data_IF_079442819932
#
_entry.id   IF_079442819932
#
_cell.length_a   1.000
_cell.length_b   1.000
_cell.length_c   1.000
_cell.angle_alpha   90.00
_cell.angle_beta   90.00
_cell.angle_gamma   90.00
#
_symmetry.space_group_name_H-M   'P 1'
#
loop_
_entity.id
_entity.type
_entity.pdbx_description
1 polymer ?
#
# COMPACT_ATOMS: atom_id res chain seq x y z
N UNK A 1 17.26 55.25 29.37
CA UNK A 1 18.00 55.15 30.51
C UNK A 1 17.06 53.87 31.20
N UNK A 2 16.62 52.80 29.92
CA UNK A 2 18.00 51.34 29.47
C UNK A 2 17.53 50.30 30.31
N UNK A 3 17.20 49.29 30.01
CA UNK A 3 16.94 48.35 29.07
C UNK A 3 16.27 47.21 29.00
N UNK A 4 15.35 47.13 28.24
CA UNK A 4 14.67 45.80 27.70
C UNK A 4 15.51 44.80 27.72
N UNK A 5 15.93 43.76 28.23
CA UNK A 5 15.89 42.36 27.75
C UNK A 5 15.10 41.66 27.14
N UNK A 6 15.21 40.90 26.11
CA UNK A 6 14.42 40.18 25.41
C UNK A 6 15.11 38.88 25.10
N UNK A 7 13.83 37.71 25.85
CA UNK A 7 15.01 36.28 25.71
C UNK A 7 14.34 35.65 24.74
N UNK A 8 14.82 35.80 23.60
CA UNK A 8 13.81 34.74 22.10
C UNK A 8 14.54 33.49 22.34
N UNK A 9 13.37 32.25 22.73
CA UNK A 9 13.41 31.16 22.13
C UNK A 9 13.05 30.85 20.92
N UNK A 10 14.15 30.58 20.61
CA UNK A 10 14.66 29.85 18.84
C UNK A 10 14.03 28.27 19.29
N UNK A 11 13.22 27.68 17.81
CA UNK A 11 12.88 26.66 17.81
C UNK A 11 13.63 25.93 17.12
N UNK A 12 13.97 24.54 17.54
CA UNK A 12 14.83 23.90 16.72
C UNK A 12 13.84 22.78 15.61
N UNK A 13 14.37 23.54 14.96
CA UNK A 13 14.59 22.76 13.50
C UNK A 13 15.19 21.80 13.14
N UNK A 14 14.52 20.41 12.75
CA UNK A 14 14.78 19.12 12.67
C UNK A 14 16.10 19.53 11.13
N UNK A 15 17.20 19.96 11.19
CA UNK A 15 18.14 19.64 9.77
C UNK A 15 18.03 18.19 8.97
N UNK A 16 16.91 18.81 7.74
CA UNK A 16 17.45 17.79 6.67
C UNK A 16 18.42 17.25 5.96
N UNK A 17 18.31 16.29 5.63
CA UNK A 17 19.90 15.16 5.48
C UNK A 17 20.83 15.55 4.40
N UNK A 18 20.65 16.83 3.53
CA UNK A 18 20.85 16.99 2.09
C UNK A 18 21.73 18.13 2.49
N UNK A 19 22.91 17.57 3.25
CA UNK A 19 24.49 18.46 2.93
C UNK A 19 25.72 17.36 3.69
N UNK A 20 26.34 16.71 3.01
CA UNK A 20 27.83 16.03 3.16
C UNK A 20 28.21 16.36 1.69
N UNK A 21 28.64 17.34 1.03
CA UNK A 21 29.68 17.62 -0.23
C UNK A 21 30.49 17.34 -0.15
N UNK A 22 31.13 16.33 -1.73
CA UNK A 22 32.59 16.54 -1.90
C UNK A 22 32.20 17.46 -3.14
N UNK A 23 33.30 18.37 -2.89
CA UNK A 23 33.41 19.19 -4.50
C UNK A 23 33.82 18.19 -5.47
N UNK A 24 32.26 18.73 -6.66
CA UNK A 24 32.21 18.09 -7.51
C UNK A 24 31.74 16.53 -7.00
N UNK A 25 30.54 16.51 -6.47
CA UNK A 25 30.08 15.36 -6.25
C UNK A 25 28.49 15.11 -6.60
N UNK A 26 28.00 14.64 -7.54
CA UNK A 26 26.91 13.89 -7.98
C UNK A 26 27.07 12.84 -7.74
N UNK A 27 26.86 11.65 -6.90
CA UNK A 27 27.18 10.45 -6.55
C UNK A 27 26.93 9.85 -7.79
N UNK A 28 27.61 8.86 -8.69
CA UNK A 28 27.35 8.44 -9.27
C UNK A 28 25.69 7.46 -9.87
N UNK A 29 24.96 7.96 -10.86
CA UNK A 29 24.30 6.77 -10.85
C UNK A 29 24.51 5.43 -10.58
N UNK A 30 23.75 4.63 -10.37
CA UNK A 30 24.03 3.53 -9.55
C UNK A 30 24.31 2.53 -11.29
N UNK A 31 24.71 1.95 -11.87
CA UNK A 31 24.88 0.83 -13.08
C UNK A 31 23.64 -0.16 -13.48
N UNK A 32 23.37 -0.80 -12.51
CA UNK A 32 21.76 -1.11 -12.64
C UNK A 32 20.38 -0.59 -12.65
N UNK A 33 20.71 0.93 -12.73
CA UNK A 33 19.90 1.90 -13.14
C UNK A 33 19.88 1.93 -14.35
N UNK A 34 20.86 2.16 -14.70
CA UNK A 34 21.75 2.24 -16.36
C UNK A 34 21.26 0.85 -17.31
N UNK A 35 20.46 -0.52 -16.84
CA UNK A 35 20.80 -1.41 -17.29
C UNK A 35 20.06 -1.71 -18.46
N UNK A 36 20.45 -2.27 -19.66
CA UNK A 36 19.89 -2.38 -20.74
C UNK A 36 18.45 -3.33 -20.47
N UNK A 37 17.62 -3.48 -21.34
CA UNK A 37 16.09 -4.19 -21.66
C UNK A 37 16.31 -5.95 -21.55
N UNK A 38 17.49 -6.17 -21.93
CA UNK A 38 17.81 -7.58 -21.31
C UNK A 38 18.41 -7.81 -20.27
N UNK A 39 18.90 -7.10 -19.63
CA UNK A 39 18.57 -7.10 -17.99
C UNK A 39 18.39 -7.32 -16.80
N UNK A 40 16.80 -6.26 -17.31
CA UNK A 40 15.82 -5.98 -16.93
C UNK A 40 14.66 -7.09 -16.78
N UNK A 41 14.41 -7.92 -18.24
CA UNK A 41 13.69 -8.62 -18.40
C UNK A 41 14.62 -10.35 -17.48
N UNK A 42 15.63 -10.57 -17.55
CA UNK A 42 16.15 -11.57 -16.84
C UNK A 42 15.84 -11.38 -15.70
N UNK A 43 16.25 -10.59 -14.64
CA UNK A 43 16.09 -10.15 -13.57
C UNK A 43 14.15 -10.89 -13.28
N UNK A 44 13.21 -9.95 -13.69
CA UNK A 44 12.02 -10.30 -14.26
C UNK A 44 11.70 -11.60 -13.91
N UNK A 45 12.19 -12.07 -15.17
CA UNK A 45 12.08 -13.87 -15.23
C UNK A 45 12.29 -14.68 -14.17
N UNK A 46 13.55 -13.83 -13.54
CA UNK A 46 14.11 -14.95 -12.27
C UNK A 46 13.52 -14.85 -10.81
N UNK A 47 12.67 -13.68 -10.48
CA UNK A 47 11.64 -13.48 -10.16
C UNK A 47 10.31 -13.91 -10.32
N UNK A 48 9.55 -13.77 -11.24
CA UNK A 48 8.66 -15.00 -11.89
C UNK A 48 8.71 -16.71 -11.71
N UNK A 49 10.24 -17.14 -12.19
CA UNK A 49 10.55 -18.64 -11.45
C UNK A 49 10.69 -18.76 -10.62
N UNK A 50 11.05 -17.97 -8.77
CA UNK A 50 11.77 -18.09 -7.78
C UNK A 50 9.89 -18.37 -7.05
N UNK A 51 9.06 -17.44 -7.74
CA UNK A 51 7.58 -17.29 -7.36
C UNK A 51 6.79 -18.72 -7.80
N UNK A 52 7.30 -19.06 -9.27
CA UNK A 52 6.42 -20.41 -9.48
C UNK A 52 6.85 -21.67 -8.42
N UNK A 53 8.07 -22.10 -8.15
CA UNK A 53 8.72 -22.69 -7.04
C UNK A 53 8.09 -22.57 -5.98
N UNK A 54 7.85 -21.28 -5.13
CA UNK A 54 7.06 -20.97 -3.90
C UNK A 54 6.04 -21.40 -3.96
N UNK A 55 4.98 -21.22 -5.36
CA UNK A 55 3.33 -21.49 -5.42
C UNK A 55 3.50 -22.91 -5.71
N UNK A 56 4.50 -23.76 -6.55
CA UNK A 56 4.20 -25.48 -6.22
C UNK A 56 4.38 -25.89 -5.54
N UNK A 57 5.81 -25.83 -4.35
CA UNK A 57 5.68 -25.90 -3.05
C UNK A 57 4.24 -26.06 -1.82
N UNK A 58 3.80 -24.54 -2.50
CA UNK A 58 2.47 -24.40 -1.56
C UNK A 58 1.50 -25.50 -1.96
N UNK A 59 1.27 -25.31 -3.58
CA UNK A 59 0.40 -26.50 -3.62
C UNK A 59 0.97 -27.99 -3.35
N UNK A 60 1.46 -28.46 -3.30
CA UNK A 60 1.99 -30.13 -3.71
C UNK A 60 2.55 -30.48 -2.22
N UNK A 61 3.04 -29.71 -1.39
CA UNK A 61 3.22 -29.42 0.20
C UNK A 61 2.15 -28.92 1.43
N UNK A 62 0.77 -28.84 1.14
CA UNK A 62 -0.15 -28.15 1.28
C UNK A 62 -0.60 -28.20 2.85
N UNK A 63 -0.06 -29.21 3.57
CA UNK A 63 0.41 -29.36 4.96
C UNK A 63 1.30 -29.33 5.60
N UNK A 64 2.76 -28.36 4.98
CA UNK A 64 3.26 -28.29 5.56
C UNK A 64 4.37 -27.24 5.05
N UNK A 65 4.08 -26.80 3.81
CA UNK A 65 4.80 -25.64 3.16
C UNK A 65 4.56 -24.30 4.18
N UNK A 66 5.36 -23.52 3.75
CA UNK A 66 5.23 -22.02 4.69
C UNK A 66 4.30 -21.45 3.52
N UNK A 67 4.73 -21.72 2.01
CA UNK A 67 3.79 -20.93 0.75
C UNK A 67 2.44 -21.55 0.92
N UNK A 68 1.82 -21.88 1.83
CA UNK A 68 0.23 -22.28 1.21
C UNK A 68 -0.81 -21.30 1.21
N UNK A 69 -1.84 -21.11 0.15
CA UNK A 69 -3.25 -20.63 0.60
C UNK A 69 -4.41 -21.27 0.87
N UNK A 70 -4.32 -21.60 1.69
CA UNK A 70 -5.67 -22.91 1.96
C UNK A 70 -6.81 -22.10 2.66
N UNK A 71 -6.32 -20.68 3.10
CA UNK A 71 -7.03 -19.87 4.01
C UNK A 71 -7.89 -19.21 2.76
N UNK A 72 -7.07 -18.82 1.85
CA UNK A 72 -7.36 -18.51 0.64
C UNK A 72 -8.62 -18.74 -0.41
N UNK A 73 -7.91 -20.20 -0.53
CA UNK A 73 -8.74 -21.06 -1.15
C UNK A 73 -11.00 -21.39 -0.29
N UNK A 74 -10.57 -21.64 0.75
CA UNK A 74 -11.51 -21.60 1.72
C UNK A 74 -12.44 -20.25 1.61
N UNK A 75 -11.79 -19.02 1.19
CA UNK A 75 -12.38 -17.52 0.95
C UNK A 75 -13.28 -17.63 0.32
N UNK A 76 -13.33 -18.85 -1.24
CA UNK A 76 -14.72 -19.22 -2.19
C UNK A 76 -16.03 -19.36 -1.57
N UNK A 77 -16.11 -19.98 -0.73
CA UNK A 77 -17.12 -20.33 0.03
C UNK A 77 -17.84 -19.40 0.48
N UNK A 78 -17.16 -18.17 0.73
CA UNK A 78 -17.79 -16.83 1.76
C UNK A 78 -17.70 -15.71 0.85
N UNK A 79 -17.41 -15.69 -0.91
CA UNK A 79 -17.47 -15.07 -1.78
C UNK A 79 -16.30 -13.67 -1.75
N UNK A 80 -15.29 -14.10 -0.59
CA UNK A 80 -14.47 -13.11 -0.40
C UNK A 80 -12.81 -12.64 -0.98
N UNK A 81 -12.91 -13.62 -2.63
CA UNK A 81 -12.06 -13.43 -3.94
C UNK A 81 -12.91 -12.79 -4.67
N UNK A 82 -11.88 -11.78 -5.19
CA UNK A 82 -12.21 -11.10 -6.32
C UNK A 82 -12.15 -12.10 -7.85
N UNK A 83 -10.95 -12.13 -7.46
CA UNK A 83 -9.69 -13.28 -8.70
C UNK A 83 -9.65 -14.77 -8.31
N UNK A 84 -9.65 -15.83 -8.94
CA UNK A 84 -9.39 -17.10 -8.33
C UNK A 84 -7.65 -17.58 -8.28
N UNK A 85 -7.22 -16.60 -9.05
CA UNK A 85 -6.04 -16.90 -9.54
C UNK A 85 -4.73 -15.98 -8.35
N UNK A 86 -5.50 -15.12 -7.10
CA UNK A 86 -5.14 -14.13 -6.52
C UNK A 86 -5.37 -14.31 -5.39
N UNK A 87 -4.52 -14.91 -4.18
CA UNK A 87 -4.44 -15.63 -3.04
C UNK A 87 -3.52 -15.01 -1.59
N UNK A 88 -3.89 -14.49 -0.84
CA UNK A 88 -2.66 -14.47 0.09
C UNK A 88 -2.28 -15.51 0.53
N UNK A 89 -0.63 -15.59 0.61
CA UNK A 89 0.18 -16.57 1.41
C UNK A 89 -0.51 -16.65 2.95
N UNK A 90 -0.69 -18.08 3.24
CA UNK A 90 -1.40 -17.80 4.89
C UNK A 90 -0.74 -17.76 6.03
N UNK A 91 0.78 -17.63 5.37
CA UNK A 91 1.95 -17.23 6.62
C UNK A 91 1.29 -15.75 7.63
N UNK A 92 1.23 -15.04 6.41
CA UNK A 92 1.22 -13.23 6.63
C UNK A 92 -0.10 -12.94 6.02
N UNK A 93 -1.56 -13.77 5.88
CA UNK A 93 -2.96 -13.17 5.26
C UNK A 93 -2.70 -12.21 6.72
N UNK A 94 -3.58 -11.05 6.17
CA UNK A 94 -4.17 -10.41 7.58
C UNK A 94 -5.95 -11.55 8.08
N UNK A 95 -5.81 -11.69 9.33
CA UNK A 95 -6.79 -12.28 9.91
C UNK A 95 -7.52 -10.98 10.79
N UNK A 96 -9.14 -11.29 10.74
CA UNK A 96 -10.30 -10.15 11.26
C UNK A 96 -10.64 -10.81 12.36
N UNK A 97 -10.67 -10.13 13.20
CA UNK A 97 -11.23 -10.18 14.90
C UNK A 97 -12.47 -10.58 14.89
N UNK A 98 -13.06 -11.18 14.69
CA UNK A 98 -13.91 -12.17 14.48
C UNK A 98 -14.60 -13.79 15.44
N UNK A 99 -15.88 -13.39 16.00
CA UNK A 99 -16.42 -14.56 17.19
C UNK A 99 -16.07 -16.06 16.55
N UNK A 100 -15.43 -17.05 17.51
CA UNK A 100 -15.25 -18.37 17.42
C UNK A 100 -16.42 -18.91 16.09
N UNK A 101 -15.80 -19.66 15.49
CA UNK A 101 -16.71 -20.35 14.29
C UNK A 101 -16.93 -19.55 13.07
N UNK A 102 -17.02 -17.99 13.12
CA UNK A 102 -16.65 -17.12 11.90
C UNK A 102 -15.48 -17.03 11.20
N UNK A 103 -15.67 -16.59 9.71
CA UNK A 103 -14.50 -16.85 8.72
C UNK A 103 -13.92 -15.63 9.04
N UNK A 104 -12.50 -15.64 9.73
CA UNK A 104 -11.51 -14.72 9.80
C UNK A 104 -10.88 -14.07 8.30
N UNK A 105 -11.04 -14.25 7.54
CA UNK A 105 -10.62 -14.15 6.18
C UNK A 105 -11.01 -13.06 5.21
N UNK A 106 -9.54 -12.08 4.94
CA UNK A 106 -9.79 -11.15 4.10
C UNK A 106 -8.54 -11.42 2.61
N UNK A 107 -8.25 -10.91 1.48
CA UNK A 107 -7.81 -10.80 0.48
C UNK A 107 -7.16 -10.05 0.74
N UNK A 108 -6.34 -10.01 1.97
CA UNK A 108 -5.19 -9.17 1.90
C UNK A 108 -3.88 -9.91 2.91
N UNK A 109 -2.67 -8.87 2.70
CA UNK A 109 -1.18 -9.48 3.14
C UNK A 109 -0.54 -8.28 4.06
N UNK A 110 0.04 -8.81 5.21
CA UNK A 110 0.97 -7.74 5.70
C UNK A 110 2.45 -7.97 4.43
N UNK A 111 3.13 -6.65 4.25
CA UNK A 111 4.16 -6.59 3.77
C UNK A 111 5.34 -5.71 4.47
N UNK A 112 6.08 -5.94 4.53
CA UNK A 112 7.31 -5.24 5.32
C UNK A 112 8.41 -5.63 4.48
N UNK A 113 8.90 -4.28 4.83
CA UNK A 113 10.67 -4.06 3.67
C UNK A 113 11.33 -3.64 4.54
N UNK A 114 12.50 -4.34 5.15
CA UNK A 114 13.99 -3.70 5.54
C UNK A 114 14.77 -4.15 5.10
N UNK A 115 15.20 -2.94 4.47
CA UNK A 115 16.78 -2.58 3.94
C UNK A 115 17.67 -1.99 4.68
N UNK A 116 18.83 -2.05 5.20
CA UNK A 116 19.36 -1.06 5.63
C UNK A 116 19.26 -0.26 6.90
N UNK A 117 18.28 -1.51 7.93
CA UNK A 117 17.59 -0.61 8.69
C UNK A 117 16.29 -0.27 8.50
N UNK A 118 15.98 -0.02 7.61
CA UNK A 118 14.67 1.25 7.55
C UNK A 118 14.10 0.44 7.18
N UNK A 119 12.93 0.14 8.34
CA UNK A 119 11.18 -0.45 7.93
C UNK A 119 10.34 0.23 7.49
N UNK A 120 9.46 -0.96 6.72
CA UNK A 120 8.31 0.12 6.51
C UNK A 120 7.29 -0.93 6.25
N UNK A 121 5.78 -0.48 6.42
CA UNK A 121 5.01 -1.50 6.93
C UNK A 121 3.55 -1.51 5.94
N UNK A 122 3.12 -2.19 5.07
CA UNK A 122 1.97 -2.03 4.41
C UNK A 122 1.06 -2.92 4.54
N UNK A 123 -0.03 -3.27 4.11
CA UNK A 123 -1.07 -3.69 4.32
C UNK A 123 -1.49 -3.74 2.53
N UNK A 124 -1.22 -5.01 1.55
CA UNK A 124 -1.51 -5.03 0.67
C UNK A 124 -2.98 -6.18 0.07
N UNK A 125 -3.96 -5.01 -0.09
CA UNK A 125 -5.04 -5.97 -0.36
C UNK A 125 -5.73 -5.63 -1.52
N UNK A 126 -7.08 -6.59 -1.99
CA UNK A 126 -7.35 -6.48 -3.24
C UNK A 126 -8.20 -5.68 -3.26
N UNK A 127 -8.85 -4.89 -4.27
CA UNK A 127 -9.84 -3.87 -4.41
C UNK A 127 -11.37 -4.33 -3.72
N UNK A 128 -12.14 -3.87 -2.39
CA UNK A 128 -13.07 -4.14 -1.45
C UNK A 128 -14.42 -4.55 -3.41
N UNK A 129 -15.05 -5.60 -3.11
CA UNK A 129 -16.23 -5.98 -3.18
C UNK A 129 -17.49 -5.69 -2.59
N UNK A 130 -18.62 -5.79 -3.09
CA UNK A 130 -19.86 -5.32 -2.23
C UNK A 130 -19.96 -6.19 -1.21
N UNK A 131 -19.80 -7.46 -1.13
CA UNK A 131 -19.46 -8.56 -0.16
C UNK A 131 -18.65 -8.48 0.65
N UNK A 132 -17.27 -7.51 0.45
CA UNK A 132 -16.23 -7.46 1.41
C UNK A 132 -15.77 -6.73 1.52
N UNK A 133 -16.46 -5.08 1.75
CA UNK A 133 -16.62 -3.92 1.73
C UNK A 133 -16.39 -3.69 3.02
N UNK A 134 -17.68 -3.75 4.04
CA UNK A 134 -17.85 -4.16 5.71
C UNK A 134 -16.40 -4.88 6.24
N UNK A 135 -15.55 -5.68 5.78
CA UNK A 135 -14.57 -6.57 6.19
C UNK A 135 -12.82 -5.78 5.87
N UNK A 136 -13.05 -4.84 4.72
CA UNK A 136 -12.16 -4.04 4.65
C UNK A 136 -11.89 -3.08 5.64
N UNK A 137 -13.20 -2.48 6.03
CA UNK A 137 -13.44 -1.30 6.96
C UNK A 137 -12.85 -1.88 8.44
N UNK A 138 -13.81 -2.90 8.69
CA UNK A 138 -13.32 -3.48 9.95
C UNK A 138 -11.33 -3.88 10.16
N UNK A 139 -11.06 -4.34 9.06
CA UNK A 139 -9.55 -4.51 8.76
C UNK A 139 -8.61 -3.26 9.02
N UNK A 140 -9.17 -2.20 8.22
CA UNK A 140 -8.60 -0.77 8.54
C UNK A 140 -8.71 -0.65 10.44
N UNK A 141 -9.51 -0.58 11.40
CA UNK A 141 -9.49 -0.49 12.68
C UNK A 141 -8.64 -1.31 13.15
N UNK A 142 -8.94 -2.51 13.33
CA UNK A 142 -8.18 -3.83 13.75
C UNK A 142 -6.60 -3.96 13.25
N UNK A 143 -6.22 -3.25 12.06
CA UNK A 143 -4.71 -3.41 11.73
C UNK A 143 -4.07 -2.09 12.26
N UNK A 144 -4.53 -1.07 12.85
CA UNK A 144 -4.19 0.45 13.16
C UNK A 144 -4.06 0.36 14.72
N UNK A 145 -2.84 1.22 15.22
CA UNK A 145 -3.01 1.83 16.75
C UNK A 145 -3.23 3.08 16.74
N UNK A 146 -2.44 4.14 15.62
CA UNK A 146 -2.70 5.48 15.13
C UNK A 146 -3.58 5.98 15.09
N UNK A 147 -4.64 7.28 15.94
CA UNK A 147 -5.35 7.53 14.75
C UNK A 147 -5.84 7.88 13.23
N UNK A 148 -4.70 8.30 12.68
CA UNK A 148 -4.35 8.71 11.65
C UNK A 148 -3.73 7.44 10.81
N UNK A 149 -4.59 6.99 9.64
CA UNK A 149 -4.38 6.20 8.94
C UNK A 149 -4.71 6.55 7.57
N UNK A 150 -3.46 6.15 6.50
CA UNK A 150 -3.57 6.42 5.07
C UNK A 150 -4.29 4.81 4.21
N UNK A 151 -5.05 5.02 3.12
CA UNK A 151 -5.29 4.45 2.23
C UNK A 151 -5.00 4.98 0.89
N UNK A 152 -4.03 4.37 0.03
CA UNK A 152 -3.94 4.16 -0.84
C UNK A 152 -4.57 3.66 -2.20
N UNK A 153 -5.21 4.44 -2.34
CA UNK A 153 -6.04 3.10 -3.97
C UNK A 153 -5.34 3.85 -5.27
N UNK A 154 -4.82 2.86 -5.87
CA UNK A 154 -4.07 3.22 -7.46
C UNK A 154 -4.86 2.21 -8.32
N UNK A 155 -6.42 2.28 -8.53
CA UNK A 155 -7.32 2.16 -9.35
C UNK A 155 -8.76 2.51 -9.81
N UNK A 156 -9.10 3.15 -11.14
CA UNK A 156 -10.25 3.46 -11.31
C UNK A 156 -11.19 2.48 -10.57
N UNK A 157 -12.26 2.80 -10.45
CA UNK A 157 -13.32 1.67 -9.57
C UNK A 157 -13.81 0.87 -10.88
N UNK A 158 -13.64 1.30 -11.74
CA UNK A 158 -13.97 0.68 -13.67
C UNK A 158 -13.12 1.06 -14.94
N UNK A 159 -12.89 0.04 -15.44
CA UNK A 159 -12.07 0.41 -16.81
C UNK A 159 -12.76 -0.38 -17.86
N UNK A 160 -12.83 0.35 -18.49
CA UNK A 160 -14.29 -0.17 -19.72
C UNK A 160 -15.41 -0.88 -19.73
N UNK A 161 -15.71 -1.90 -19.96
CA UNK A 161 -16.57 -2.59 -18.85
C UNK A 161 -16.45 -3.36 -17.86
N UNK A 162 -15.44 -3.20 -17.64
CA UNK A 162 -14.77 -4.38 -16.35
C UNK A 162 -14.34 -3.68 -14.68
N UNK A 163 -15.58 -4.13 -13.82
CA UNK A 163 -15.51 -3.65 -12.69
C UNK A 163 -14.48 -3.79 -12.13
N UNK A 164 -13.42 -2.52 -11.43
CA UNK A 164 -12.26 -2.81 -10.94
C UNK A 164 -12.10 -3.32 -8.83
N UNK A 165 -13.18 -1.69 -8.26
CA UNK A 165 -12.73 -2.25 -7.53
C UNK A 165 -14.57 -1.34 -7.18
N UNK A 166 -15.56 -1.79 -6.31
CA UNK A 166 -16.63 -0.75 -5.60
C UNK A 166 -16.21 0.39 -5.07
N UNK A 167 -16.92 1.38 -5.61
CA UNK A 167 -17.12 2.95 -4.65
C UNK A 167 -17.58 2.16 -2.71
N UNK A 168 -16.76 2.38 -2.11
CA UNK A 168 -16.45 1.94 -0.19
C UNK A 168 -16.36 3.18 0.25
N UNK A 169 -16.50 4.39 0.04
CA UNK A 169 -16.34 5.29 0.63
C UNK A 169 -17.07 6.15 0.14
N UNK A 170 -16.90 7.55 0.84
CA UNK A 170 -17.81 8.93 1.17
C UNK A 170 -17.08 9.82 0.04
N UNK A 171 -17.69 10.34 -0.52
CA UNK A 171 -16.99 12.05 -0.88
C UNK A 171 -18.16 12.72 -1.04
N UNK A 172 -19.19 12.84 -0.52
CA UNK A 172 -19.96 13.47 -0.16
C UNK A 172 -20.16 14.11 1.48
N UNK A 173 -19.27 15.47 1.55
CA UNK A 173 -19.07 16.11 2.85
C UNK A 173 -20.21 16.05 3.71
N UNK A 174 -19.92 15.46 5.05
CA UNK A 174 -21.13 15.72 5.84
C UNK A 174 -22.06 14.14 5.70
N UNK A 175 -21.49 13.86 4.25
CA UNK A 175 -22.29 11.68 4.65
C UNK A 175 -22.37 11.33 5.56
N UNK A 176 -22.94 10.20 5.70
CA UNK A 176 -22.75 9.37 7.24
C UNK A 176 -23.30 8.02 6.75
N UNK A 177 -22.15 6.69 6.89
CA UNK A 177 -22.88 5.52 6.43
C UNK A 177 -22.92 4.41 7.69
N UNK A 178 -23.81 4.00 8.00
CA UNK A 178 -23.70 3.38 9.24
C UNK A 178 -22.86 1.61 8.49
N UNK A 179 -21.93 0.89 8.46
CA UNK A 179 -21.59 -0.38 8.28
C UNK A 179 -22.02 -1.47 8.94
N UNK A 180 -22.97 -1.96 9.04
CA UNK A 180 -23.05 -3.09 9.59
C UNK A 180 -22.51 -4.49 9.18
N UNK A 181 -21.81 -5.43 10.19
CA UNK A 181 -21.15 -6.60 9.16
C UNK A 181 -22.63 -7.90 9.53
N UNK A 182 -23.60 -7.36 9.98
CA UNK A 182 -24.36 -8.18 9.46
C UNK A 182 -24.01 -9.88 10.60
N UNK A 183 -24.02 -11.33 9.90
CA UNK A 183 -23.42 -12.46 10.40
C UNK A 183 -22.22 -12.85 10.53
N UNK A 184 -21.29 -12.00 10.05
CA UNK A 184 -19.84 -12.41 10.07
C UNK A 184 -19.33 -12.26 11.05
N UNK A 185 -19.55 -11.98 12.47
CA UNK A 185 -19.23 -12.44 13.63
C UNK A 185 -18.37 -11.01 14.54
N UNK A 186 -18.56 -9.64 13.77
CA UNK A 186 -17.63 -9.14 14.23
C UNK A 186 -18.22 -8.48 15.87
N UNK A 187 -17.40 -7.93 16.47
CA UNK A 187 -17.77 -7.65 18.09
C UNK A 187 -18.46 -5.68 17.91
N UNK A 188 -18.78 -4.93 16.57
CA UNK A 188 -18.96 -3.54 17.04
C UNK A 188 -19.23 -3.46 15.42
N UNK A 189 -20.38 -2.44 15.69
CA UNK A 189 -20.49 -1.81 14.42
C UNK A 189 -19.19 -0.51 13.84
N UNK A 190 -19.75 -0.29 12.29
CA UNK A 190 -18.30 1.05 12.01
C UNK A 190 -19.67 1.75 11.54
N UNK A 191 -19.81 3.06 11.85
CA UNK A 191 -19.47 4.81 11.29
C UNK A 191 -18.46 5.25 10.61
N UNK A 192 -18.97 5.59 9.29
CA UNK A 192 -18.29 6.23 8.87
C UNK A 192 -18.53 7.46 8.03
N UNK A 193 -18.36 8.86 8.02
CA UNK A 193 -18.31 9.92 7.76
C UNK A 193 -17.24 10.87 7.06
N UNK A 194 -17.79 11.33 6.36
CA UNK A 194 -17.39 11.83 5.21
C UNK A 194 -16.72 13.42 5.83
N UNK A 195 -15.82 14.13 6.21
CA UNK A 195 -14.82 15.22 6.75
C UNK A 195 -15.10 16.33 5.94
N UNK A 196 -13.82 15.72 4.94
CA UNK A 196 -13.20 16.46 4.01
C UNK A 196 -13.21 15.89 2.67
N UNK A 197 -13.59 16.65 1.54
CA UNK A 197 -13.40 15.88 0.10
C UNK A 197 -12.88 17.33 -0.45
N UNK A 198 -11.50 16.55 -1.59
CA UNK A 198 -10.65 18.06 -1.98
C UNK A 198 -10.60 16.86 -3.49
N UNK A 199 -10.57 17.34 -4.47
CA UNK A 199 -10.40 16.83 -6.16
C UNK A 199 -9.47 17.49 -6.23
N UNK A 200 -8.51 17.38 -6.48
CA UNK A 200 -7.02 17.74 -6.87
C UNK A 200 -6.93 17.15 -8.45
N UNK A 201 -7.64 17.98 -9.85
CA UNK A 201 -7.44 18.39 -10.92
C UNK A 201 -6.36 18.91 -11.52
N UNK A 202 -5.36 18.62 -11.55
CA UNK A 202 -4.19 19.47 -12.64
C UNK A 202 -2.97 19.65 -12.01
N UNK A 203 -1.57 19.09 -12.11
CA UNK A 203 -1.46 17.93 -13.00
C UNK A 203 -1.68 16.29 -12.19
N UNK A 204 -2.68 16.06 -11.08
CA UNK A 204 -2.60 14.34 -10.71
C UNK A 204 -4.04 14.04 -10.70
N UNK A 205 -4.56 13.33 -11.29
CA UNK A 205 -6.20 12.32 -10.95
C UNK A 205 -6.41 11.83 -9.77
N UNK A 206 -5.30 12.61 -8.46
CA UNK A 206 -5.44 12.41 -6.93
C UNK A 206 -6.84 12.96 -6.35
N UNK A 207 -7.45 12.02 -5.56
CA UNK A 207 -8.93 12.60 -4.91
C UNK A 207 -8.11 12.57 -3.66
N UNK A 208 -8.70 13.17 -2.85
CA UNK A 208 -8.53 13.12 -1.44
C UNK A 208 -9.61 13.18 -1.03
N UNK A 209 -9.92 12.43 0.19
CA UNK A 209 -11.12 11.96 0.75
C UNK A 209 -10.53 12.01 2.67
N UNK A 210 -11.26 13.10 3.78
CA UNK A 210 -10.96 12.87 4.65
C UNK A 210 -11.94 11.95 5.29
N UNK A 211 -12.34 10.93 6.05
CA UNK A 211 -12.97 10.34 6.60
C UNK A 211 -13.30 10.33 8.13
N UNK A 212 -14.18 10.15 8.70
CA UNK A 212 -14.14 9.71 10.46
C UNK A 212 -14.72 8.09 10.40
N UNK A 213 -13.92 7.53 10.78
CA UNK A 213 -14.40 5.75 11.33
C UNK A 213 -14.03 5.53 12.65
N UNK A 214 -15.61 5.30 13.13
CA UNK A 214 -15.64 4.82 14.53
C UNK A 214 -16.44 3.45 14.29
N UNK A 215 -15.57 2.64 15.81
CA UNK A 215 -16.27 1.62 15.95
C UNK A 215 -16.80 1.78 17.01
N UNK A 216 -18.07 1.33 16.40
CA UNK A 216 -18.91 1.69 17.64
C UNK A 216 -19.82 0.10 18.53
N UNK A 217 -19.90 0.26 19.68
CA UNK A 217 -20.23 -1.22 20.65
C UNK A 217 -22.16 -1.40 20.10
N UNK A 218 -22.18 -2.11 19.50
CA UNK A 218 -23.93 -2.73 18.84
C UNK A 218 -24.71 -2.16 20.27
N UNK A 219 -24.53 -2.18 21.40
CA UNK A 219 -25.45 -2.65 22.53
C UNK A 219 -25.60 -1.24 23.44
N UNK A 220 -24.40 -0.90 23.58
CA UNK A 220 -24.18 0.71 24.50
C UNK A 220 -24.52 1.97 23.40
N UNK A 221 -23.66 1.85 22.68
CA UNK A 221 -23.83 2.77 21.45
C UNK A 221 -22.24 3.38 21.81
N UNK A 222 -21.40 2.86 22.62
CA UNK A 222 -19.91 3.46 22.67
C UNK A 222 -19.26 3.53 21.67
N UNK A 223 -18.43 4.64 21.71
CA UNK A 223 -17.51 4.43 20.46
C UNK A 223 -15.84 4.04 21.21
N UNK A 224 -15.74 2.70 20.99
CA UNK A 224 -14.87 1.86 21.05
C UNK A 224 -13.43 2.33 20.95
N UNK A 225 -13.40 2.77 19.00
CA UNK A 225 -12.29 3.41 18.58
C UNK A 225 -12.64 3.81 17.21
N UNK A 226 -11.99 5.33 17.03
CA UNK A 226 -11.68 6.42 16.29
C UNK A 226 -10.27 6.56 15.54
N UNK A 227 -10.75 6.62 13.94
CA UNK A 227 -9.85 6.87 12.93
C UNK A 227 -10.04 7.83 12.55
N UNK A 228 -9.21 8.77 12.21
CA UNK A 228 -9.22 9.67 11.11
C UNK A 228 -8.61 8.94 9.84
N UNK A 229 -9.43 8.53 8.33
CA UNK A 229 -8.55 7.64 7.50
C UNK A 229 -8.51 9.28 6.21
N UNK A 230 -7.21 8.96 6.05
CA UNK A 230 -6.85 9.79 4.74
C UNK A 230 -6.99 8.87 3.95
N UNK A 231 -8.01 8.98 2.72
CA UNK A 231 -8.47 7.84 1.58
C UNK A 231 -7.98 8.92 0.35
N UNK A 232 -6.51 8.44 -0.40
CA UNK A 232 -6.31 8.90 -1.74
C UNK A 232 -6.04 8.04 -2.45
N UNK A 233 -6.93 8.72 -3.69
CA UNK A 233 -7.55 7.66 -4.81
C UNK A 233 -6.55 8.02 -6.23
N UNK A 234 -5.98 7.70 -6.57
CA UNK A 234 -5.77 7.82 -8.13
C UNK A 234 -6.03 7.19 -8.88
N UNK A 235 -6.57 7.61 -10.20
CA UNK A 235 -7.67 7.04 -11.27
C UNK A 235 -7.29 7.23 -12.44
N UNK A 236 -6.11 7.90 -12.79
CA UNK A 236 -5.34 7.82 -14.06
C UNK A 236 -4.02 6.65 -14.24
N UNK A 237 -4.22 5.39 -13.32
CA UNK A 237 -3.46 4.18 -13.53
C UNK A 237 -4.56 3.24 -13.85
N UNK A 238 -4.68 3.02 -14.81
CA UNK A 238 -5.77 2.06 -16.25
C UNK A 238 -4.46 0.67 -16.65
N UNK A 239 -5.88 -0.26 -15.89
CA UNK A 239 -5.02 -1.72 -16.78
C UNK A 239 -4.10 -1.51 -17.76
N UNK A 240 -3.39 -2.36 -17.96
CA UNK A 240 -2.56 -2.66 -19.15
C UNK A 240 -1.26 -1.99 -19.22
N UNK A 241 -0.90 -1.04 -18.43
CA UNK A 241 0.23 0.23 -18.80
C UNK A 241 0.57 0.22 -17.32
N UNK A 242 2.01 0.90 -17.52
CA UNK A 242 2.84 1.45 -17.03
C UNK A 242 2.23 2.81 -16.87
N UNK A 243 2.37 3.81 -15.72
CA UNK A 243 2.15 5.17 -15.60
C UNK A 243 2.75 6.00 -16.51
N UNK A 244 2.09 7.00 -17.19
CA UNK A 244 2.59 7.50 -17.95
C UNK A 244 3.72 8.49 -17.58
N UNK A 245 3.69 9.01 -16.21
CA UNK A 245 4.01 10.41 -15.59
C UNK A 245 4.25 9.47 -14.35
N UNK A 246 5.46 9.94 -13.55
CA UNK A 246 6.05 9.49 -12.68
C UNK A 246 5.61 10.50 -11.37
N UNK A 247 5.72 11.61 -11.64
CA UNK A 247 5.59 12.99 -10.83
C UNK A 247 4.23 12.93 -10.21
N UNK A 248 3.03 12.18 -10.25
CA UNK A 248 2.26 11.88 -9.72
C UNK A 248 2.30 10.88 -8.88
N UNK A 249 3.22 9.81 -8.88
CA UNK A 249 3.19 8.83 -7.73
C UNK A 249 4.20 9.52 -6.74
N UNK A 250 5.32 10.22 -7.01
CA UNK A 250 6.36 11.17 -6.48
C UNK A 250 5.05 11.48 -4.81
N UNK A 251 4.24 12.62 -6.12
CA UNK A 251 3.35 13.42 -5.04
C UNK A 251 2.25 12.58 -4.07
N UNK A 252 1.63 11.05 -4.44
CA UNK A 252 0.96 10.07 -3.86
C UNK A 252 1.64 9.79 -2.76
N UNK A 253 3.03 9.36 -2.97
CA UNK A 253 3.64 8.51 -1.97
C UNK A 253 4.06 9.78 -0.80
N UNK A 254 4.48 11.08 -1.09
CA UNK A 254 5.12 12.03 -0.32
C UNK A 254 3.64 12.58 0.74
N UNK A 255 2.37 12.86 -0.22
CA UNK A 255 1.20 13.17 0.48
C UNK A 255 1.12 11.83 1.40
N UNK A 256 0.90 10.68 0.97
CA UNK A 256 -0.06 9.43 1.77
C UNK A 256 1.39 9.32 3.40
N UNK A 257 2.90 9.92 2.76
CA UNK A 257 3.76 9.51 4.22
C UNK A 257 3.41 10.43 4.71
N UNK A 258 3.29 11.77 4.34
CA UNK A 258 3.12 13.02 5.74
C UNK A 258 1.60 12.95 6.50
N UNK A 259 0.74 12.03 6.24
CA UNK A 259 -0.33 11.76 6.91
C UNK A 259 -0.33 10.25 7.65
N UNK A 260 0.45 9.36 6.88
CA UNK A 260 -0.23 7.90 8.20
C UNK A 260 0.61 8.41 9.41
N UNK A 261 0.36 7.92 10.04
CA UNK A 261 0.40 7.75 11.82
C UNK A 261 1.56 6.91 11.54
N UNK A 262 2.62 7.40 12.68
CA UNK A 262 3.90 6.27 13.04
C UNK A 262 3.12 5.00 13.44
N UNK A 263 3.83 4.01 12.96
CA UNK A 263 3.84 2.61 13.50
C UNK A 263 2.62 2.02 12.96
N UNK A 264 1.51 3.17 11.76
CA UNK A 264 0.26 1.88 11.51
C UNK A 264 1.17 1.67 10.40
N UNK A 265 0.83 0.53 9.06
CA UNK A 265 0.69 -0.19 7.89
C UNK A 265 0.01 1.11 6.78
N UNK A 266 0.29 1.32 6.23
CA UNK A 266 -0.21 2.19 5.17
C UNK A 266 -1.23 0.98 4.36
N UNK A 267 -2.19 1.11 4.01
CA UNK A 267 -3.56 0.19 3.74
C UNK A 267 -2.63 0.44 1.49
N UNK A 268 -2.61 -0.29 0.94
CA UNK A 268 -2.73 -0.14 -0.72
C UNK A 268 -2.90 -1.09 -1.51
N UNK A 269 -4.14 -0.64 -2.01
CA UNK A 269 -4.58 -1.40 -2.96
C UNK A 269 -5.08 -0.48 -4.48
N UNK A 270 -5.76 -2.14 -5.57
CA UNK A 270 -5.80 -1.65 -6.57
C UNK A 270 -6.82 -2.75 -6.91
N UNK A 271 -6.88 -3.49 -8.21
CA UNK A 271 -7.72 -4.44 -8.44
C UNK A 271 -7.61 -5.52 -7.73
N UNK A 272 -6.81 -6.31 -8.27
CA UNK A 272 -6.11 -7.47 -7.21
C UNK A 272 -5.48 -6.96 -6.36
N UNK A 273 -4.86 -5.89 -5.77
CA UNK A 273 -3.91 -5.71 -5.15
C UNK A 273 -2.45 -6.46 -5.30
N UNK A 274 -2.15 -6.34 -6.73
CA UNK A 274 -0.79 -6.95 -7.38
C UNK A 274 0.53 -6.66 -7.86
N UNK A 275 -0.45 -5.77 -9.05
CA UNK A 275 0.15 -5.43 -10.19
C UNK A 275 0.65 -3.72 -9.97
N UNK A 276 -0.29 -3.10 -9.99
CA UNK A 276 -0.44 -1.67 -9.34
C UNK A 276 0.28 -1.19 -7.78
N UNK A 277 -0.66 -2.30 -6.84
CA UNK A 277 -0.08 -2.14 -5.33
C UNK A 277 1.51 -2.10 -5.56
N UNK A 278 2.17 -3.09 -6.39
CA UNK A 278 3.39 -3.70 -5.84
C UNK A 278 4.72 -2.48 -6.72
N UNK A 279 3.40 -1.90 -7.71
CA UNK A 279 4.54 -1.13 -7.96
C UNK A 279 4.70 0.39 -7.37
N UNK A 280 3.42 0.81 -6.98
CA UNK A 280 3.16 1.97 -6.20
C UNK A 280 4.13 1.36 -5.03
N UNK A 281 3.94 0.08 -4.15
CA UNK A 281 5.02 0.12 -2.87
C UNK A 281 6.57 0.01 -3.47
N UNK A 282 6.94 -0.91 -4.35
CA UNK A 282 8.16 -0.10 -4.79
C UNK A 282 8.85 1.09 -4.67
N UNK A 283 7.70 1.89 -5.39
CA UNK A 283 8.39 3.03 -5.84
C UNK A 283 8.17 4.01 -4.46
N UNK A 284 7.04 3.90 -3.41
CA UNK A 284 6.97 4.34 -2.53
C UNK A 284 8.24 4.55 -1.29
N UNK A 285 8.72 3.38 -1.22
CA UNK A 285 9.90 2.83 -0.61
C UNK A 285 11.10 3.13 -0.98
N UNK A 286 11.44 2.77 -2.29
CA UNK A 286 12.38 3.44 -3.15
C UNK A 286 13.14 5.31 -3.03
N UNK A 287 11.61 5.42 -3.20
CA UNK A 287 11.41 7.39 -3.08
C UNK A 287 12.21 7.91 -1.66
N UNK A 288 11.19 7.30 -1.08
CA UNK A 288 11.26 7.84 0.42
C UNK A 288 12.56 7.60 1.28
N UNK A 289 13.58 6.22 0.70
CA UNK A 289 14.69 5.73 1.09
C UNK A 289 15.67 5.97 -0.01
N UNK A 290 15.50 7.10 -0.76
CA UNK A 290 16.63 7.68 -1.87
C UNK A 290 17.95 6.63 -1.51
N UNK A 291 18.74 7.20 -0.41
CA UNK A 291 20.03 7.03 -0.13
C UNK A 291 20.54 5.28 -0.16
N UNK A 292 19.19 4.47 -0.32
CA UNK A 292 19.43 3.12 0.06
C UNK A 292 19.97 2.69 -1.42
N UNK A 293 19.81 3.53 -2.79
CA UNK A 293 20.25 3.49 -3.58
C UNK A 293 21.27 3.78 -4.19
N UNK A 294 21.77 4.81 -3.54
CA UNK A 294 23.13 5.79 -3.64
C UNK A 294 23.99 5.00 -2.63
N UNK A 295 24.17 4.50 -1.80
CA UNK A 295 24.73 4.18 -0.85
C UNK A 295 25.03 2.49 -1.07
N UNK A 296 23.90 1.93 -1.61
CA UNK A 296 24.00 0.74 -2.31
C UNK A 296 24.33 0.25 -3.79
N UNK A 297 25.33 0.63 -4.38
CA UNK A 297 25.83 0.58 -5.56
C UNK A 297 25.74 -0.51 -6.61
N UNK A 298 25.99 -1.86 -5.64
CA UNK A 298 26.28 -2.96 -5.94
C UNK A 298 24.99 -4.18 -5.93
N UNK A 299 24.19 -3.43 -5.18
CA UNK A 299 22.62 -4.17 -5.24
C UNK A 299 21.94 -3.55 -5.90
N UNK A 300 20.58 -4.12 -6.92
CA UNK A 300 19.71 -3.82 -7.42
C UNK A 300 18.79 -3.99 -6.90
N UNK A 301 18.40 -2.86 -5.99
CA UNK A 301 17.19 -2.18 -4.95
C UNK A 301 16.39 -2.52 -5.82
N UNK A 302 15.85 -2.33 -6.98
CA UNK A 302 14.24 -3.01 -7.43
C UNK A 302 14.24 -4.20 -7.81
N UNK A 303 15.06 -5.20 -8.11
CA UNK A 303 15.26 -6.45 -7.94
C UNK A 303 15.03 -7.24 -6.18
N UNK A 304 15.98 -6.29 -5.31
CA UNK A 304 15.79 -6.97 -4.00
C UNK A 304 14.61 -6.38 -3.40
N UNK A 305 13.93 -5.62 -3.51
CA UNK A 305 12.55 -5.01 -3.05
C UNK A 305 11.42 -5.85 -4.03
N UNK A 306 11.56 -5.84 -5.04
CA UNK A 306 10.48 -6.81 -5.84
C UNK A 306 10.42 -8.07 -5.27
N UNK A 307 11.26 -8.52 -5.23
CA UNK A 307 11.74 -10.27 -4.92
C UNK A 307 11.30 -10.35 -3.42
N UNK A 308 11.42 -9.07 -2.63
CA UNK A 308 10.66 -9.24 -1.30
C UNK A 308 9.36 -9.20 -0.83
N UNK A 309 8.78 -8.32 -2.08
CA UNK A 309 7.21 -8.43 -2.01
C UNK A 309 6.44 -9.65 -2.64
N UNK A 310 7.41 -10.42 -3.49
CA UNK A 310 6.77 -11.66 -3.89
C UNK A 310 7.13 -13.04 -3.26
N UNK A 311 7.84 -12.58 -2.06
CA UNK A 311 7.74 -13.00 -1.06
C UNK A 311 6.51 -13.27 -0.52
N UNK A 312 6.08 -11.72 -0.35
CA UNK A 312 5.08 -11.82 0.90
C UNK A 312 3.68 -12.00 0.37
N UNK A 313 3.49 -11.07 -1.09
CA UNK A 313 1.91 -11.35 -1.80
C UNK A 313 2.69 -11.62 -3.07
N UNK A 314 1.85 -12.93 -4.09
CA UNK A 314 1.83 -13.49 -5.20
C UNK A 314 1.95 -12.25 -6.52
N UNK A 315 2.35 -12.28 -7.61
CA UNK A 315 2.12 -11.55 -8.64
C UNK A 315 2.30 -10.20 -8.28
N UNK A 316 3.07 -9.21 -7.21
CA UNK A 316 3.24 -7.80 -6.84
C UNK A 316 4.35 -7.46 -7.63
N UNK A 317 4.24 -6.26 -8.69
CA UNK A 317 4.46 -5.69 -9.84
C UNK A 317 4.53 -7.29 -11.03
N UNK A 318 3.27 -6.66 -11.38
CA UNK A 318 2.80 -8.57 -12.42
C UNK A 318 2.98 -8.33 -13.90
N UNK A 319 3.70 -7.12 -14.19
CA UNK A 319 3.87 -7.46 -16.26
C UNK A 319 5.70 -6.36 -15.44
N UNK A 320 6.00 -7.23 -16.71
CA UNK A 320 7.61 -6.45 -16.98
C UNK A 320 7.42 -5.07 -17.36
N UNK A 321 6.08 -4.88 -17.57
CA UNK A 321 6.31 -2.87 -18.41
C UNK A 321 6.12 -2.14 -17.05
N UNK A 322 5.29 -2.74 -15.98
CA UNK A 322 5.57 -2.05 -14.41
C UNK A 322 6.78 -2.26 -13.83
N UNK A 323 7.35 -3.63 -14.05
CA UNK A 323 8.98 -3.63 -13.60
C UNK A 323 9.75 -2.47 -14.18
N UNK A 324 9.83 -2.56 -15.97
CA UNK A 324 10.74 -1.48 -16.39
C UNK A 324 10.56 -0.13 -15.85
N UNK A 325 9.46 0.18 -15.63
CA UNK A 325 8.74 1.70 -15.06
C UNK A 325 9.06 1.74 -13.70
N UNK A 326 9.38 1.09 -12.65
CA UNK A 326 10.39 1.16 -11.92
C UNK A 326 11.82 1.58 -11.78
N UNK A 327 12.28 0.86 -13.14
CA UNK A 327 13.87 1.55 -13.42
C UNK A 327 13.49 2.84 -14.04
N UNK A 328 12.58 3.15 -15.32
CA UNK A 328 12.57 4.22 -15.85
C UNK A 328 12.44 5.57 -14.96
N UNK A 329 11.22 5.43 -14.26
CA UNK A 329 10.74 6.15 -12.72
C UNK A 329 12.25 6.86 -11.98
N UNK A 330 13.11 5.82 -11.31
CA UNK A 330 14.48 5.73 -10.45
C UNK A 330 15.13 6.74 -11.44
N UNK A 331 15.46 6.64 -12.46
CA UNK A 331 16.57 7.29 -13.62
C UNK A 331 15.92 8.64 -13.40
N UNK A 332 14.61 8.91 -14.17
CA UNK A 332 14.19 10.31 -14.06
C UNK A 332 14.17 10.96 -12.50
N UNK A 333 14.07 10.20 -11.47
CA UNK A 333 14.36 10.97 -10.39
C UNK A 333 15.82 11.27 -10.03
N UNK A 334 16.36 10.47 -10.46
CA UNK A 334 18.15 10.89 -9.68
C UNK A 334 18.63 11.54 -11.43
N UNK A 335 17.96 12.05 -11.93
CA UNK A 335 18.67 12.72 -13.01
C UNK A 335 18.26 14.27 -12.43
N UNK A 336 17.39 14.72 -11.72
CA UNK A 336 17.07 16.06 -11.15
C UNK A 336 18.03 16.74 -10.04
#
# INVERSE_FOLDING_TARGET
>A
MDEKSSTSSTSSASSSPLNKKGQDGKAAMPEYIKAETNYIYSHFRRIKYMEDERVHEGIVRSESSHWTMKAGVRGFDHGRNRYTNILPFDYNRVKLDVAEGHCDYINASHVHLDFGGIRDEYIATQGPTVLTTPHFWHMVVEQTEHPDVVIVMVTPTQEGAVKKCVKYWLDGVGESLDIKPGLDGFKYDLQLKCLEHEDRFDPAGIHYTKLQLDAVDSISGDVLHKRTVHHIYFDQWTDAMRPDAWEPILELSQLARSLNGKGNPMFVHCSAGVGRTGTFITMDYLLSHAHLIWDNESVDMIYAVVSKLREQRISMVQSVDQYKFCYDMLKSFMEI
#
